data_IF_162966391171
#
_entry.id   IF_162966391171
#
_cell.length_a   1.000
_cell.length_b   1.000
_cell.length_c   1.000
_cell.angle_alpha   90.00
_cell.angle_beta   90.00
_cell.angle_gamma   90.00
#
_symmetry.space_group_name_H-M   'P 1'
#
loop_
_entity.id
_entity.type
_entity.pdbx_description
1 polymer ?
#
# COMPACT_ATOMS: atom_id res chain seq x y z
N UNK A 1 -15.97 3.95 13.13
CA UNK A 1 -16.28 4.08 11.69
C UNK A 1 -15.63 5.18 11.62
N UNK A 2 -14.90 6.35 12.29
CA UNK A 2 -13.18 7.57 11.73
C UNK A 2 -12.33 6.57 11.35
N UNK A 3 -11.83 4.93 12.12
CA UNK A 3 -10.80 4.76 11.92
C UNK A 3 -9.91 4.21 10.74
N UNK A 4 -11.13 3.73 10.33
CA UNK A 4 -10.95 2.77 8.70
C UNK A 4 -10.11 4.09 8.02
N UNK A 5 -11.46 5.15 7.44
CA UNK A 5 -11.06 6.51 6.77
C UNK A 5 -9.17 6.40 7.27
N UNK A 6 -8.70 6.98 8.22
CA UNK A 6 -7.93 7.40 8.85
C UNK A 6 -6.47 5.94 8.52
N UNK A 7 -6.85 5.43 8.90
CA UNK A 7 -6.24 4.28 8.13
C UNK A 7 -5.84 4.24 6.97
N UNK A 8 -6.68 4.34 6.22
CA UNK A 8 -6.52 4.00 4.64
C UNK A 8 -5.75 5.69 4.15
N UNK A 9 -6.16 7.09 4.64
CA UNK A 9 -5.20 7.92 4.16
C UNK A 9 -3.72 7.77 4.81
N UNK A 10 -3.78 7.28 5.94
CA UNK A 10 -1.60 6.79 6.28
C UNK A 10 -1.62 5.60 5.25
N UNK A 11 -1.92 4.87 4.65
CA UNK A 11 -1.43 4.09 3.30
C UNK A 11 -1.57 4.58 2.35
N UNK A 12 -1.99 5.62 1.97
CA UNK A 12 -2.00 6.71 0.82
C UNK A 12 -0.82 7.01 0.57
N UNK A 13 -1.05 8.11 1.78
CA UNK A 13 0.48 8.71 2.23
C UNK A 13 1.58 8.85 2.54
N UNK A 14 1.49 7.16 2.56
CA UNK A 14 3.05 6.46 2.53
C UNK A 14 3.30 5.62 1.01
N UNK A 15 2.87 5.65 0.57
CA UNK A 15 2.43 4.99 -0.89
C UNK A 15 3.05 6.45 -1.49
N UNK A 16 2.52 7.28 -1.49
CA UNK A 16 3.02 8.53 -2.46
C UNK A 16 4.55 8.82 -1.83
N UNK A 17 4.71 8.82 -0.64
CA UNK A 17 6.27 9.08 -0.09
C UNK A 17 7.40 7.57 -0.43
N UNK A 18 7.06 6.35 -0.58
CA UNK A 18 7.83 5.58 -0.32
C UNK A 18 7.71 4.92 -1.54
N UNK A 19 6.59 4.66 -2.49
CA UNK A 19 5.97 3.96 -4.01
C UNK A 19 7.57 3.90 -4.66
N UNK A 20 8.37 4.47 -4.66
CA UNK A 20 9.76 4.52 -5.65
C UNK A 20 10.54 3.43 -5.10
N UNK A 21 10.36 3.41 -3.91
CA UNK A 21 11.31 2.17 -3.38
C UNK A 21 10.11 0.39 -3.40
N UNK A 22 9.28 0.19 -3.99
CA UNK A 22 8.65 -0.64 -4.34
C UNK A 22 8.93 -1.41 -5.43
N UNK A 23 9.11 -2.24 -5.45
CA UNK A 23 8.85 -3.21 -7.21
C UNK A 23 7.31 -2.65 -7.72
N UNK A 24 7.48 -2.74 -9.58
CA UNK A 24 6.43 -2.24 -10.06
C UNK A 24 5.19 -3.43 -9.79
N UNK A 25 5.58 -4.19 -9.48
CA UNK A 25 4.45 -5.29 -9.23
C UNK A 25 3.20 -5.14 -8.07
N UNK A 26 4.17 -4.49 -6.49
CA UNK A 26 4.09 -4.24 -5.81
C UNK A 26 3.29 -2.62 -5.69
N UNK A 27 4.08 -1.89 -6.28
CA UNK A 27 3.10 -0.70 -6.59
C UNK A 27 1.81 -0.57 -6.96
N UNK A 28 2.01 -1.51 -8.05
CA UNK A 28 0.44 -1.90 -9.33
C UNK A 28 -0.86 -2.60 -8.16
N UNK A 29 0.00 -3.16 -7.68
CA UNK A 29 -1.23 -4.26 -6.77
C UNK A 29 -1.85 -3.56 -5.42
N UNK A 30 -0.99 -2.42 -5.03
CA UNK A 30 -1.50 -1.44 -4.04
C UNK A 30 -2.25 -0.32 -4.66
N UNK A 31 -1.71 0.37 -5.79
CA UNK A 31 -2.94 1.24 -6.70
C UNK A 31 -4.49 0.65 -7.09
N UNK A 32 -4.20 -0.71 -7.32
CA UNK A 32 -5.56 -1.27 -7.40
C UNK A 32 -6.40 -1.03 -6.42
N UNK A 33 -5.79 -1.49 -5.10
CA UNK A 33 -6.90 -2.27 -3.93
C UNK A 33 -6.69 -0.48 -3.10
N UNK A 34 -6.32 0.40 -2.94
CA UNK A 34 -5.88 1.30 -1.75
C UNK A 34 -6.61 2.55 -2.98
N UNK A 35 -5.95 3.03 -4.14
CA UNK A 35 -6.62 4.09 -5.10
C UNK A 35 -7.83 3.49 -5.79
N UNK A 36 -8.03 2.69 -6.61
CA UNK A 36 -9.28 2.33 -7.08
C UNK A 36 -10.10 1.32 -6.89
N UNK A 37 -10.15 1.15 -5.18
CA UNK A 37 -11.09 0.58 -4.50
C UNK A 37 -11.33 -1.11 -4.77
N UNK A 38 -10.90 -1.29 -5.86
CA UNK A 38 -10.53 -3.02 -6.39
C UNK A 38 -9.89 -4.09 -5.25
N UNK A 39 -11.59 -4.85 -5.07
CA UNK A 39 -11.50 -5.71 -4.05
C UNK A 39 -10.34 -6.80 -4.69
N UNK A 40 -10.11 -7.64 -3.09
CA UNK A 40 -8.47 -8.45 -3.87
C UNK A 40 -8.87 -10.23 -4.75
N UNK A 41 -10.52 -10.01 -5.19
CA UNK A 41 -10.63 -10.93 -6.08
C UNK A 41 -10.48 -10.17 -7.48
N UNK A 42 -10.83 -9.03 -7.69
CA UNK A 42 -10.73 -8.76 -8.66
C UNK A 42 -9.54 -8.35 -9.14
N UNK A 43 -8.19 -7.98 -8.50
CA UNK A 43 -7.23 -8.07 -8.62
C UNK A 43 -6.29 -9.85 -8.64
N UNK A 44 -7.30 -10.46 -7.77
CA UNK A 44 -6.30 -11.61 -8.32
C UNK A 44 -7.00 -12.36 -9.80
N UNK A 45 -8.06 -12.23 -10.56
CA UNK A 45 -8.27 -12.31 -11.77
C UNK A 45 -7.49 -11.32 -13.09
N UNK A 46 -7.24 -10.44 -12.26
CA UNK A 46 -6.49 -9.59 -13.38
C UNK A 46 -5.10 -9.81 -13.61
N UNK A 47 -4.49 -10.04 -12.71
CA UNK A 47 -3.06 -10.49 -11.85
C UNK A 47 -2.87 -12.09 -12.17
N UNK A 48 -4.11 -12.89 -12.67
CA UNK A 48 -3.92 -14.30 -13.08
C UNK A 48 -3.14 -14.84 -11.59
N UNK A 49 -3.54 -14.52 -10.35
CA UNK A 49 -3.36 -15.33 -8.94
C UNK A 49 -4.06 -15.32 -8.24
N UNK A 50 -4.02 -15.63 -7.24
CA UNK A 50 -4.49 -16.15 -6.09
C UNK A 50 -5.12 -15.39 -5.40
N UNK A 51 -6.70 -15.24 -4.89
CA UNK A 51 -6.97 -13.72 -3.53
C UNK A 51 -5.74 -13.62 -2.58
N UNK A 52 -5.44 -15.07 -1.95
CA UNK A 52 -4.37 -15.15 -0.68
C UNK A 52 -3.20 -14.43 -1.27
N UNK A 53 -2.38 -14.90 -2.33
CA UNK A 53 -1.27 -14.14 -3.49
C UNK A 53 -1.47 -12.26 -2.88
N UNK A 54 -2.49 -12.08 -3.33
CA UNK A 54 -3.40 -10.61 -3.73
C UNK A 54 -2.97 -10.27 -1.92
N UNK A 55 -3.63 -10.89 -1.40
CA UNK A 55 -3.32 -10.62 0.31
C UNK A 55 -2.14 -10.41 0.90
N UNK A 56 -1.43 -11.27 0.63
CA UNK A 56 0.02 -11.40 1.04
C UNK A 56 0.79 -10.14 0.43
N UNK A 57 1.00 -10.32 -0.46
CA UNK A 57 1.51 -8.99 -1.39
C UNK A 57 1.27 -7.44 -0.61
N UNK A 58 -0.30 -6.90 -0.36
CA UNK A 58 -0.75 -5.74 0.24
C UNK A 58 -0.48 -5.89 1.76
N UNK A 59 -0.60 -7.17 2.33
CA UNK A 59 -0.08 -7.07 3.45
C UNK A 59 1.77 -6.19 3.64
N UNK A 60 2.77 -7.46 3.59
CA UNK A 60 4.01 -7.30 2.85
C UNK A 60 4.78 -6.28 2.89
N UNK A 61 3.72 -5.23 1.61
CA UNK A 61 3.79 -3.99 1.19
C UNK A 61 3.78 -3.33 2.36
N UNK A 62 2.86 -3.12 2.34
CA UNK A 62 1.89 -2.49 3.83
C UNK A 62 3.38 -2.42 4.99
N UNK A 63 3.48 -3.50 5.36
CA UNK A 63 4.96 -3.26 6.33
C UNK A 63 6.09 -3.19 6.19
N UNK A 64 6.23 -3.10 4.75
CA UNK A 64 7.69 -2.58 4.45
C UNK A 64 7.51 -1.08 4.56
N UNK A 65 6.40 -0.08 3.72
CA UNK A 65 6.21 0.79 4.17
C UNK A 65 6.14 1.38 5.55
N UNK A 66 5.38 1.30 6.62
CA UNK A 66 5.67 1.46 7.73
C UNK A 66 6.88 1.01 8.18
N UNK A 67 8.38 0.31 7.92
CA UNK A 67 9.42 0.22 8.46
C UNK A 67 10.26 1.32 7.39
N UNK A 68 9.82 1.71 6.39
CA UNK A 68 10.30 2.88 5.54
C UNK A 68 10.39 4.39 6.73
N UNK A 69 8.96 4.48 6.97
CA UNK A 69 8.44 5.25 7.50
C UNK A 69 9.62 5.70 9.00
N UNK A 70 9.87 4.42 9.03
CA UNK A 70 10.07 4.01 11.01
C UNK A 70 11.86 4.56 10.90
N UNK A 71 12.70 3.95 9.26
CA UNK A 71 13.48 4.25 9.34
C UNK A 71 14.31 6.04 8.82
N UNK A 72 13.44 6.52 7.93
CA UNK A 72 13.95 7.25 7.10
C UNK A 72 12.85 8.82 7.21
N UNK A 73 11.48 8.70 8.45
CA UNK A 73 10.83 9.51 8.38
C UNK A 73 10.93 10.50 7.91
N UNK A 74 10.41 10.47 6.72
CA UNK A 74 10.13 11.30 5.34
C UNK A 74 8.59 12.00 5.92
N UNK A 75 7.71 11.10 6.42
CA UNK A 75 6.31 12.22 6.34
C UNK A 75 6.92 13.02 7.66
N UNK A 76 7.68 12.80 9.03
CA UNK A 76 8.06 13.65 10.07
C UNK A 76 8.76 14.79 9.13
N UNK A 77 9.46 14.87 8.50
CA UNK A 77 10.48 15.95 8.14
C UNK A 77 9.29 16.98 7.00
N UNK A 78 8.74 16.79 6.52
CA UNK A 78 8.00 17.40 6.02
C UNK A 78 7.17 18.81 6.37
N UNK A 79 7.28 19.09 8.37
CA UNK A 79 6.99 19.96 8.44
C UNK A 79 8.01 21.05 9.13
N UNK A 80 8.74 21.29 8.60
CA UNK A 80 10.32 22.30 8.31
C UNK A 80 10.23 22.96 7.89
#
# INVERSE_FOLDING_TARGET
MLDSTRRRQRQLRLLDLYGPLLTDHQRRILHLAWELDWSYGEIAERERVSRTAVYDVIRRTATNLDDYERKLGLARAQHV
#
